data_IF_877460883464
#
_entry.id   IF_877460883464
#
_cell.length_a   1.000
_cell.length_b   1.000
_cell.length_c   1.000
_cell.angle_alpha   90.00
_cell.angle_beta   90.00
_cell.angle_gamma   90.00
#
_symmetry.space_group_name_H-M   'P 1'
#
loop_
_entity.id
_entity.type
_entity.pdbx_description
1 polymer ?
#
# COMPACT_ATOMS: atom_id res chain seq x y z
N UNK A 1 14.62 -3.64 -25.40
CA UNK A 1 14.27 -3.73 -24.21
C UNK A 1 13.15 -2.80 -23.64
N UNK A 2 12.58 -3.06 -22.52
CA UNK A 2 11.55 -2.66 -21.77
C UNK A 2 12.04 -1.06 -21.11
N UNK A 3 11.27 -0.04 -21.41
CA UNK A 3 11.13 1.44 -20.98
C UNK A 3 9.68 2.01 -20.42
N UNK A 4 9.85 2.02 -19.76
CA UNK A 4 8.82 2.81 -18.63
C UNK A 4 8.66 2.53 -17.17
N UNK A 5 7.34 2.75 -16.65
CA UNK A 5 7.33 2.34 -15.03
C UNK A 5 7.29 0.43 -15.17
N UNK A 6 8.02 0.40 -13.93
CA UNK A 6 8.17 -1.21 -13.30
C UNK A 6 7.96 -1.31 -12.19
N UNK A 7 6.92 -1.63 -11.75
CA UNK A 7 6.23 -1.81 -10.34
C UNK A 7 6.99 -2.91 -9.57
N UNK A 8 7.84 -3.16 -9.30
CA UNK A 8 8.54 -4.45 -8.10
C UNK A 8 7.91 -4.44 -6.72
N UNK A 9 7.62 -5.59 -5.95
CA UNK A 9 6.93 -5.37 -4.87
C UNK A 9 7.37 -6.53 -3.40
N UNK A 10 7.33 -6.19 -2.36
CA UNK A 10 8.27 -6.78 -1.58
C UNK A 10 7.50 -6.79 -0.12
N UNK A 11 6.93 -7.89 0.73
CA UNK A 11 6.75 -8.20 1.83
C UNK A 11 7.18 -6.86 2.88
N UNK A 12 6.63 -5.93 3.80
CA UNK A 12 7.20 -4.85 4.59
C UNK A 12 7.68 -5.73 5.72
N UNK A 13 8.37 -4.95 6.86
CA UNK A 13 9.26 -5.28 7.97
C UNK A 13 7.75 -5.69 8.81
N UNK A 14 7.21 -5.30 9.03
CA UNK A 14 6.26 -5.15 10.57
C UNK A 14 4.81 -6.51 10.11
N UNK A 15 4.38 -5.98 8.57
CA UNK A 15 3.96 -8.04 7.88
C UNK A 15 4.92 -8.71 8.57
N UNK A 16 6.25 -8.74 7.86
CA UNK A 16 6.65 -9.80 8.07
C UNK A 16 7.16 -10.27 9.58
N UNK A 17 7.17 -9.27 10.48
CA UNK A 17 7.52 -9.89 11.95
C UNK A 17 6.20 -10.17 12.41
N UNK A 18 4.84 -9.82 11.85
CA UNK A 18 3.76 -10.96 12.25
C UNK A 18 3.63 -12.59 11.60
N UNK A 19 4.24 -12.40 10.44
CA UNK A 19 4.51 -13.93 10.09
C UNK A 19 5.60 -14.83 10.07
N UNK A 20 6.75 -14.12 11.06
CA UNK A 20 7.79 -15.39 10.88
C UNK A 20 7.64 -15.54 12.63
N UNK A 21 8.18 -16.81 12.69
CA UNK A 21 8.00 -17.72 14.01
C UNK A 21 9.88 -16.99 14.63
N UNK A 22 10.17 -16.64 15.80
CA UNK A 22 11.06 -17.35 16.72
C UNK A 22 11.09 -18.30 16.85
N UNK A 23 12.53 -19.19 17.51
CA UNK A 23 12.25 -20.26 17.65
C UNK A 23 11.82 -20.90 19.39
N UNK A 24 11.07 -19.93 19.98
CA UNK A 24 10.22 -20.41 20.75
C UNK A 24 8.96 -20.46 20.41
N UNK A 25 8.39 -20.16 19.11
CA UNK A 25 7.18 -20.39 18.27
C UNK A 25 6.33 -18.80 18.55
N UNK A 26 7.01 -18.22 19.03
CA UNK A 26 6.04 -16.70 18.93
C UNK A 26 6.88 -15.73 18.01
N UNK A 27 5.65 -14.88 17.35
CA UNK A 27 5.85 -13.83 15.90
C UNK A 27 7.31 -13.05 16.74
N UNK A 28 8.35 -12.90 15.30
CA UNK A 28 9.63 -11.78 15.58
C UNK A 28 9.18 -10.34 16.15
N UNK A 29 7.66 -10.19 16.36
CA UNK A 29 6.76 -8.71 16.95
C UNK A 29 7.27 -8.99 18.17
N UNK A 30 7.44 -9.79 18.73
CA UNK A 30 7.38 -9.92 20.08
C UNK A 30 8.91 -9.09 20.90
N UNK A 31 9.84 -9.27 19.84
CA UNK A 31 11.43 -8.50 20.26
C UNK A 31 11.49 -8.07 19.18
N UNK A 32 11.40 -6.62 20.18
CA UNK A 32 12.08 -5.79 19.54
C UNK A 32 13.56 -5.35 18.62
N UNK A 33 14.65 -6.66 19.44
CA UNK A 33 15.83 -6.67 18.53
C UNK A 33 15.38 -7.20 17.29
N UNK A 34 14.52 -8.20 17.35
CA UNK A 34 14.36 -9.00 15.71
C UNK A 34 13.80 -8.24 14.93
N UNK A 35 12.74 -7.30 15.44
CA UNK A 35 12.25 -6.75 14.89
C UNK A 35 13.28 -5.48 13.79
N UNK A 36 14.16 -4.87 14.58
CA UNK A 36 15.55 -3.94 13.85
C UNK A 36 16.35 -5.38 13.30
N UNK A 37 16.39 -6.22 13.61
CA UNK A 37 17.38 -6.92 12.51
C UNK A 37 17.07 -7.60 11.28
N UNK A 38 15.48 -7.43 11.90
CA UNK A 38 14.49 -7.97 10.03
C UNK A 38 14.59 -6.89 9.56
N UNK A 39 14.16 -5.88 9.72
CA UNK A 39 13.98 -4.29 9.45
C UNK A 39 15.34 -4.07 8.43
N UNK A 40 16.25 -4.33 8.81
CA UNK A 40 18.24 -3.73 8.27
C UNK A 40 18.28 -4.83 7.56
N UNK A 41 17.85 -6.06 7.73
CA UNK A 41 18.36 -7.23 7.03
C UNK A 41 17.22 -7.43 5.42
N UNK A 42 15.81 -6.72 5.78
CA UNK A 42 14.91 -6.66 4.78
C UNK A 42 15.22 -5.26 3.64
N UNK A 43 15.85 -4.44 4.42
CA UNK A 43 16.52 -3.13 3.75
C UNK A 43 17.83 -3.61 2.72
N UNK A 44 18.66 -4.55 3.28
CA UNK A 44 20.10 -5.02 2.53
C UNK A 44 19.21 -5.63 1.58
N UNK A 45 18.54 -6.55 1.90
CA UNK A 45 18.06 -7.41 0.54
C UNK A 45 17.24 -6.91 -0.57
N UNK A 46 16.43 -5.46 -0.11
CA UNK A 46 15.93 -4.73 -1.40
C UNK A 46 16.82 -4.16 -2.20
N UNK A 47 18.01 -3.46 -1.31
CA UNK A 47 18.77 -2.53 -2.23
C UNK A 47 19.82 -3.70 -3.11
N UNK A 48 19.61 -4.93 -2.71
CA UNK A 48 20.67 -6.20 -3.77
C UNK A 48 19.49 -5.95 -4.89
N UNK A 49 18.38 -6.60 -4.53
CA UNK A 49 17.45 -6.92 -5.32
C UNK A 49 16.59 -5.80 -6.35
N UNK A 50 16.80 -4.50 -5.92
CA UNK A 50 16.47 -3.18 -7.02
C UNK A 50 17.97 -3.29 -8.07
N UNK A 51 19.01 -3.26 -7.39
CA UNK A 51 20.27 -3.26 -8.16
C UNK A 51 20.18 -4.21 -9.02
N UNK A 52 19.73 -5.67 -9.04
CA UNK A 52 19.93 -6.71 -9.71
C UNK A 52 18.63 -6.07 -11.03
N UNK A 53 17.40 -5.29 -10.74
CA UNK A 53 16.41 -5.09 -11.62
C UNK A 53 17.28 -4.16 -12.39
N UNK A 54 17.60 -3.14 -11.84
CA UNK A 54 18.24 -2.14 -12.80
C UNK A 54 19.04 -2.35 -13.78
N UNK A 55 19.97 -3.07 -13.48
CA UNK A 55 20.83 -4.27 -14.32
C UNK A 55 20.15 -4.58 -15.50
N UNK A 56 19.13 -5.75 -15.05
CA UNK A 56 18.97 -6.68 -16.18
C UNK A 56 17.84 -5.92 -16.98
N UNK A 57 17.18 -4.72 -16.54
CA UNK A 57 16.27 -3.69 -17.22
C UNK A 57 16.60 -2.69 -17.34
N UNK A 58 17.34 -2.27 -17.94
CA UNK A 58 18.16 -0.68 -17.49
C UNK A 58 17.44 0.63 -18.05
N UNK A 59 16.56 0.41 -18.76
CA UNK A 59 15.14 1.34 -18.93
C UNK A 59 13.68 1.44 -18.45
N UNK A 60 13.58 0.30 -17.18
CA UNK A 60 12.70 0.65 -16.29
C UNK A 60 13.06 1.73 -15.29
N UNK A 61 11.87 2.46 -15.10
CA UNK A 61 11.51 3.63 -13.71
C UNK A 61 11.26 2.57 -13.28
N UNK A 62 11.88 2.16 -11.89
CA UNK A 62 11.07 1.83 -10.79
C UNK A 62 10.65 1.86 -10.01
N UNK A 63 9.20 1.66 -9.78
CA UNK A 63 8.02 1.96 -8.46
C UNK A 63 8.44 0.71 -7.85
N UNK A 64 8.43 0.74 -6.54
CA UNK A 64 8.89 0.64 -4.97
C UNK A 64 7.80 0.05 -4.38
N UNK A 65 6.69 -0.90 -4.29
CA UNK A 65 5.84 -1.52 -3.48
C UNK A 65 5.98 -2.28 -2.24
N UNK A 66 5.64 -1.67 -1.22
CA UNK A 66 6.22 -2.49 0.17
C UNK A 66 4.56 -2.88 0.77
N UNK A 67 4.27 -4.27 1.03
CA UNK A 67 3.15 -4.54 1.36
C UNK A 67 3.52 -4.77 2.87
N UNK A 68 2.39 -3.90 3.89
CA UNK A 68 2.35 -3.60 5.24
C UNK A 68 0.39 -3.80 5.73
N UNK A 69 -0.03 -5.21 4.72
CA UNK A 69 -1.49 -5.02 5.31
C UNK A 69 -1.51 -5.73 7.09
N UNK A 70 -0.01 -5.87 8.00
CA UNK A 70 -0.75 -6.11 9.35
C UNK A 70 -0.31 -4.66 9.95
N UNK A 71 0.05 -3.33 9.19
CA UNK A 71 0.67 -2.40 10.08
C UNK A 71 -0.38 -1.80 11.14
N UNK A 72 -1.84 -2.06 10.45
CA UNK A 72 -2.80 -1.22 11.27
C UNK A 72 -2.98 -2.40 12.82
N UNK A 73 -2.81 -3.52 12.88
CA UNK A 73 -2.73 -4.24 14.13
C UNK A 73 -1.46 -4.09 14.74
N UNK A 74 -0.56 -4.31 14.04
CA UNK A 74 0.91 -3.73 14.68
C UNK A 74 1.06 -2.54 15.53
N UNK A 75 0.05 -1.58 15.02
CA UNK A 75 0.08 -0.14 15.99
C UNK A 75 -1.07 -0.06 16.45
N UNK A 76 -2.10 -1.04 16.97
CA UNK A 76 -3.16 -0.95 17.48
C UNK A 76 -3.17 -1.81 18.37
N UNK A 77 -2.09 -3.29 18.46
CA UNK A 77 -1.56 -4.13 19.44
C UNK A 77 -2.98 -5.25 19.33
N UNK A 78 -3.49 -5.08 17.96
CA UNK A 78 -4.16 -6.36 17.27
C UNK A 78 -3.80 -7.45 17.06
N UNK A 79 -2.53 -7.88 16.83
CA UNK A 79 -2.02 -8.93 16.21
C UNK A 79 -1.57 -9.86 17.63
N UNK A 80 -2.66 -11.18 17.13
CA UNK A 80 -2.47 -12.75 18.32
C UNK A 80 -1.31 -13.05 18.44
N UNK A 81 -1.13 -13.43 19.79
CA UNK A 81 -0.02 -14.12 20.07
C UNK A 81 -0.04 -15.56 19.67
N UNK A 82 0.70 -16.58 19.64
CA UNK A 82 1.04 -17.77 19.26
C UNK A 82 -0.34 -18.64 19.88
N UNK A 83 -0.88 -18.31 21.32
CA UNK A 83 -1.21 -19.40 21.83
C UNK A 83 -2.70 -18.70 21.57
N UNK A 84 -2.80 -17.47 20.43
CA UNK A 84 -4.18 -17.04 20.24
C UNK A 84 -5.27 -16.39 21.43
N UNK A 85 -4.17 -16.49 23.03
CA UNK A 85 -5.61 -15.75 23.98
C UNK A 85 -4.71 -14.40 24.27
N UNK A 86 -4.11 -13.97 23.61
CA UNK A 86 -3.34 -12.91 23.91
C UNK A 86 -3.31 -12.08 22.51
N UNK A 87 -3.07 -10.69 22.82
CA UNK A 87 -2.02 -9.86 21.66
C UNK A 87 -0.67 -9.66 22.38
N UNK A 88 -0.13 -9.18 20.90
CA UNK A 88 1.63 -8.56 21.62
C UNK A 88 1.05 -6.95 21.30
N UNK A 89 1.78 -6.60 22.41
CA UNK A 89 2.14 -4.86 22.68
C UNK A 89 1.56 -4.43 21.25
N UNK A 90 1.24 -2.92 21.39
CA UNK A 90 1.29 -2.26 19.94
C UNK A 90 2.79 -1.76 20.06
N UNK A 91 2.69 -1.61 18.73
CA UNK A 91 4.54 -0.62 18.39
C UNK A 91 4.23 0.93 18.65
N UNK A 92 5.04 1.37 19.37
CA UNK A 92 5.40 2.75 19.51
C UNK A 92 5.62 3.57 17.32
N UNK A 93 4.53 4.45 17.09
CA UNK A 93 4.30 5.11 16.06
C UNK A 93 5.50 5.36 15.37
N UNK A 94 6.53 6.26 16.29
CA UNK A 94 7.76 6.75 15.76
C UNK A 94 8.90 5.64 15.30
N UNK A 95 8.69 4.36 16.41
CA UNK A 95 9.77 3.23 16.17
C UNK A 95 9.35 2.40 14.48
N UNK A 96 8.10 2.50 14.61
CA UNK A 96 7.49 2.00 12.90
C UNK A 96 7.54 3.18 12.08
N UNK A 97 7.63 4.38 12.30
CA UNK A 97 8.08 6.01 11.26
C UNK A 97 9.51 5.57 11.09
N UNK A 98 10.29 5.26 11.63
CA UNK A 98 11.53 5.20 11.99
C UNK A 98 12.45 3.78 10.88
N UNK A 99 11.84 2.63 11.39
CA UNK A 99 12.23 1.54 10.70
C UNK A 99 11.15 1.38 9.24
N UNK A 100 10.01 2.03 8.91
CA UNK A 100 9.47 2.37 7.44
C UNK A 100 10.62 3.46 6.51
N UNK A 101 10.87 4.57 7.35
CA UNK A 101 11.90 5.69 6.38
C UNK A 101 13.30 4.86 6.15
N UNK A 102 13.96 3.91 6.71
CA UNK A 102 15.18 3.29 6.71
C UNK A 102 14.76 2.75 5.41
N UNK A 103 13.68 1.55 5.43
CA UNK A 103 13.70 1.10 4.57
C UNK A 103 13.47 2.00 3.21
N UNK A 104 12.37 2.92 2.79
CA UNK A 104 11.88 3.13 2.09
C UNK A 104 12.97 4.25 1.27
N UNK A 105 14.05 4.30 2.35
CA UNK A 105 15.50 5.02 1.64
C UNK A 105 16.71 4.26 0.44
N UNK A 106 15.93 3.10 0.89
CA UNK A 106 16.89 1.81 -0.42
C UNK A 106 16.45 2.30 -1.89
N UNK A 107 15.41 2.88 -2.06
CA UNK A 107 15.11 3.41 -3.24
C UNK A 107 14.82 4.97 -3.31
N UNK A 108 15.61 5.73 -4.45
CA UNK A 108 15.58 7.25 -4.70
C UNK A 108 13.97 7.61 -5.32
N UNK A 109 13.51 6.82 -5.50
CA UNK A 109 12.30 6.55 -6.82
C UNK A 109 10.85 6.76 -5.69
N UNK A 110 9.61 6.22 -6.78
CA UNK A 110 8.36 6.32 -6.05
C UNK A 110 8.37 5.18 -5.16
N UNK A 111 8.01 5.10 -4.02
CA UNK A 111 7.38 4.24 -3.36
C UNK A 111 6.54 4.18 -2.57
N UNK A 112 5.79 3.24 -3.05
CA UNK A 112 4.32 2.74 -2.57
C UNK A 112 3.94 1.74 -1.49
N UNK A 113 3.59 2.19 -0.43
CA UNK A 113 2.64 1.36 0.31
C UNK A 113 1.55 0.63 0.21
N UNK A 114 1.45 -0.59 0.30
CA UNK A 114 -0.01 -1.21 0.17
C UNK A 114 -0.74 -1.69 1.55
N UNK A 115 -1.92 -1.40 1.75
CA UNK A 115 -2.16 -2.02 2.97
C UNK A 115 -3.79 -2.09 2.62
N UNK A 116 -4.10 -3.56 2.10
CA UNK A 116 -5.93 -4.23 1.98
C UNK A 116 -6.79 -4.15 3.37
N UNK A 117 -5.87 -3.62 4.45
CA UNK A 117 -6.67 -3.34 5.93
C UNK A 117 -7.15 -2.39 6.40
N UNK A 118 -8.41 -1.99 7.07
CA UNK A 118 -9.01 -0.82 7.61
C UNK A 118 -8.03 -0.23 8.37
N UNK A 119 -7.98 1.38 8.19
CA UNK A 119 -7.69 2.20 9.50
C UNK A 119 -6.05 2.46 9.14
N UNK A 120 -5.79 2.52 7.74
CA UNK A 120 -4.51 2.90 7.14
C UNK A 120 -3.88 4.17 7.33
N UNK A 121 -3.23 3.54 8.14
CA UNK A 121 -1.81 5.47 8.86
C UNK A 121 -1.65 6.49 7.74
N UNK A 122 -2.01 6.95 6.70
CA UNK A 122 -1.82 7.40 5.97
C UNK A 122 -0.90 8.56 6.52
N UNK A 123 -1.34 9.34 7.32
CA UNK A 123 -0.23 10.32 7.66
C UNK A 123 1.04 10.04 8.55
N UNK A 124 1.35 9.02 8.81
CA UNK A 124 2.13 7.82 9.13
C UNK A 124 2.84 7.35 7.98
N UNK A 125 2.36 7.27 7.07
CA UNK A 125 3.13 6.61 5.85
C UNK A 125 3.59 7.63 5.05
N UNK A 126 3.34 9.10 5.38
CA UNK A 126 3.80 9.85 4.44
C UNK A 126 4.74 10.30 5.13
N UNK A 127 4.59 10.52 6.45
CA UNK A 127 5.88 10.47 7.41
C UNK A 127 7.17 10.08 6.95
N UNK A 128 7.01 8.83 6.81
CA UNK A 128 7.77 7.69 6.40
C UNK A 128 8.62 7.39 5.55
N UNK A 129 8.05 8.64 4.23
CA UNK A 129 8.49 9.02 2.91
C UNK A 129 7.82 7.86 1.96
N UNK A 130 6.44 7.54 2.13
CA UNK A 130 6.03 6.99 1.17
C UNK A 130 5.52 8.15 0.35
N UNK A 131 5.51 7.80 -1.24
CA UNK A 131 5.13 8.82 -2.35
C UNK A 131 3.88 8.69 -2.71
N UNK A 132 2.95 7.05 -2.21
CA UNK A 132 2.12 6.55 -2.77
C UNK A 132 1.11 5.53 -0.98
N UNK A 133 -0.30 5.85 -1.41
CA UNK A 133 -0.38 4.39 -0.62
C UNK A 133 -1.23 3.62 -1.34
N UNK A 134 -1.57 2.40 -1.07
CA UNK A 134 -2.24 1.82 -2.61
C UNK A 134 -3.36 1.04 -1.11
N UNK A 135 -4.83 0.92 -0.93
CA UNK A 135 -5.74 1.09 -0.05
C UNK A 135 -6.53 -0.24 -0.29
N UNK A 136 -7.69 -0.44 -0.13
CA UNK A 136 -9.26 -1.02 -0.24
C UNK A 136 -9.98 -0.06 -0.11
N UNK A 137 -10.91 0.77 -1.30
CA UNK A 137 -11.27 1.82 -1.45
C UNK A 137 -12.72 1.85 -0.50
N UNK A 138 -13.36 0.21 -0.12
CA UNK A 138 -14.35 0.08 0.28
C UNK A 138 -14.17 -0.43 1.67
N UNK A 139 -12.91 -0.07 2.42
CA UNK A 139 -12.39 0.03 3.73
C UNK A 139 -12.54 1.75 4.41
N UNK A 140 -12.06 2.70 3.26
CA UNK A 140 -12.23 3.88 3.61
C UNK A 140 -13.60 4.35 4.32
N UNK A 141 -13.47 4.89 5.59
CA UNK A 141 -14.49 5.75 6.56
C UNK A 141 -13.85 7.34 6.32
N UNK A 142 -15.16 8.06 6.85
CA UNK A 142 -14.98 9.49 7.37
C UNK A 142 -14.01 10.31 8.09
N UNK A 143 -13.53 8.87 8.87
CA UNK A 143 -12.73 8.83 9.98
C UNK A 143 -11.24 9.04 9.78
N UNK A 144 -11.11 8.72 8.55
CA UNK A 144 -9.37 8.98 7.24
C UNK A 144 -9.38 10.25 6.73
N UNK A 145 -10.62 11.01 6.62
CA UNK A 145 -10.96 12.18 5.80
C UNK A 145 -9.37 13.19 5.76
N UNK A 146 -9.69 14.05 7.19
CA UNK A 146 -8.48 14.76 7.23
C UNK A 146 -7.05 14.15 6.79
N UNK A 147 -6.67 12.95 7.16
CA UNK A 147 -5.19 12.00 7.00
C UNK A 147 -5.19 11.83 5.70
N UNK A 148 -6.43 11.69 4.39
CA UNK A 148 -6.38 11.69 3.39
C UNK A 148 -6.00 13.29 2.69
N UNK A 149 -6.97 13.78 3.12
CA UNK A 149 -6.50 15.14 2.52
C UNK A 149 -5.30 15.49 2.59
N UNK A 150 -4.22 15.67 3.96
CA UNK A 150 -3.39 15.97 4.06
C UNK A 150 -2.22 15.25 3.72
N UNK A 151 -2.86 13.75 2.85
CA UNK A 151 -1.56 13.28 2.27
C UNK A 151 -1.33 13.74 1.26
N UNK A 152 -3.08 13.80 0.52
CA UNK A 152 -2.80 14.44 -1.01
C UNK A 152 -2.48 15.62 -1.52
N UNK A 153 -2.34 16.58 -0.26
CA UNK A 153 -1.94 17.86 -0.15
C UNK A 153 -0.42 18.04 -0.33
N UNK A 154 0.35 17.38 0.60
CA UNK A 154 1.60 16.49 0.81
C UNK A 154 2.52 16.33 -0.63
N UNK A 155 1.58 15.80 -1.59
CA UNK A 155 1.70 15.17 -2.91
C UNK A 155 1.78 13.72 -2.78
N UNK A 156 1.19 12.87 -1.84
CA UNK A 156 1.05 11.54 -1.68
C UNK A 156 -0.12 11.16 -2.77
N UNK A 157 0.01 10.27 -3.65
CA UNK A 157 -0.60 9.42 -4.29
C UNK A 157 -1.45 8.55 -3.74
N UNK A 158 -2.88 8.53 -4.34
CA UNK A 158 -3.65 7.75 -3.90
C UNK A 158 -3.73 6.62 -4.71
N UNK A 159 -3.35 5.36 -4.25
CA UNK A 159 -3.66 4.01 -5.44
C UNK A 159 -5.18 3.17 -4.45
N UNK A 160 -5.93 3.60 -5.19
CA UNK A 160 -7.50 3.36 -4.84
C UNK A 160 -7.77 2.20 -5.49
N UNK A 161 -8.12 1.33 -4.45
CA UNK A 161 -8.80 0.13 -4.66
C UNK A 161 -10.09 -0.02 -5.09
N UNK A 162 -10.73 0.23 -5.83
CA UNK A 162 -11.63 0.16 -6.27
C UNK A 162 -12.61 -0.65 -7.11
N UNK A 163 -11.58 -1.91 -7.29
CA UNK A 163 -12.20 -3.35 -8.04
C UNK A 163 -11.78 -4.07 -7.04
N UNK A 164 -12.78 -5.18 -7.50
CA UNK A 164 -12.62 -6.49 -6.53
C UNK A 164 -11.20 -7.14 -7.00
N UNK A 165 -10.51 -8.03 -5.95
CA UNK A 165 -9.38 -8.42 -5.72
C UNK A 165 -9.67 -10.10 -5.88
N UNK A 166 -11.05 -10.42 -6.36
CA UNK A 166 -11.28 -11.81 -6.34
C UNK A 166 -12.53 -11.27 -7.54
N UNK A 167 -12.79 -12.82 -8.04
CA UNK A 167 -14.47 -13.06 -9.16
C UNK A 167 -15.19 -12.04 -8.30
N UNK A 168 -15.66 -11.00 -9.24
CA UNK A 168 -16.84 -10.82 -8.90
C UNK A 168 -17.43 -9.87 -9.90
N UNK A 169 -18.99 -9.72 -9.78
CA UNK A 169 -19.54 -8.74 -11.13
C UNK A 169 -18.82 -7.16 -10.93
N UNK A 170 -17.99 -6.80 -12.18
CA UNK A 170 -17.51 -5.66 -12.45
C UNK A 170 -19.27 -4.38 -12.43
N UNK A 171 -18.89 -3.69 -12.20
CA UNK A 171 -19.83 -2.19 -12.69
C UNK A 171 -19.35 -1.66 -13.43
N UNK A 172 -19.95 -0.73 -14.07
CA UNK A 172 -19.52 0.01 -15.19
C UNK A 172 -18.79 0.87 -14.48
N UNK A 173 -17.24 1.32 -15.50
CA UNK A 173 -16.23 1.75 -15.36
C UNK A 173 -16.69 3.43 -14.47
N UNK A 174 -17.49 4.14 -14.94
CA UNK A 174 -17.86 4.80 -14.02
C UNK A 174 -18.23 5.05 -12.25
N UNK A 175 -19.25 4.19 -12.19
CA UNK A 175 -19.35 3.88 -11.22
C UNK A 175 -18.71 3.53 -10.55
N UNK A 176 -17.15 2.57 -10.61
CA UNK A 176 -16.10 2.49 -9.70
C UNK A 176 -15.44 3.30 -9.17
N UNK A 177 -15.53 4.49 -9.79
CA UNK A 177 -15.01 5.60 -9.25
C UNK A 177 -15.88 6.35 -9.08
N UNK A 178 -17.20 6.35 -8.84
CA UNK A 178 -17.93 7.00 -7.92
C UNK A 178 -17.63 7.80 -6.40
N UNK A 179 -17.32 6.84 -5.77
CA UNK A 179 -17.05 7.31 -4.54
C UNK A 179 -15.74 7.98 -4.22
N UNK A 180 -14.79 7.82 -5.31
CA UNK A 180 -13.69 8.63 -5.27
C UNK A 180 -13.80 10.43 -5.52
N UNK A 181 -14.95 10.29 -6.77
CA UNK A 181 -15.25 11.35 -6.88
C UNK A 181 -15.94 12.48 -5.75
N UNK A 182 -17.06 11.88 -5.29
CA UNK A 182 -17.77 11.86 -3.31
C UNK A 182 -16.52 12.43 -2.52
N UNK A 183 -15.38 11.15 -2.66
CA UNK A 183 -14.56 11.72 -1.22
C UNK A 183 -13.90 13.00 -2.16
N UNK A 184 -13.36 13.35 -3.22
CA UNK A 184 -12.46 14.61 -3.47
C UNK A 184 -13.33 15.79 -2.93
N UNK A 185 -14.48 15.59 -3.15
CA UNK A 185 -15.72 16.67 -2.91
C UNK A 185 -15.51 17.14 -2.00
N UNK A 186 -16.20 15.91 -0.59
CA UNK A 186 -15.95 15.64 0.83
C UNK A 186 -15.07 16.40 1.23
N UNK A 187 -13.63 16.10 0.25
CA UNK A 187 -12.34 16.95 1.45
C UNK A 187 -11.51 18.38 0.82
N UNK A 188 -13.04 18.96 -0.01
CA UNK A 188 -13.13 20.18 -0.69
C UNK A 188 -11.68 20.56 -1.77
N UNK A 189 -11.32 18.98 -1.94
CA UNK A 189 -9.98 19.26 -3.57
C UNK A 189 -10.71 19.38 -4.79
N UNK A 190 -9.39 20.26 -5.30
CA UNK A 190 -10.00 20.53 -6.98
C UNK A 190 -10.47 19.49 -7.69
N UNK A 191 -11.21 19.33 -8.35
CA UNK A 191 -11.74 18.28 -9.42
C UNK A 191 -10.66 18.12 -10.22
N UNK A 192 -9.95 18.97 -11.18
CA UNK A 192 -9.08 18.91 -11.86
C UNK A 192 -7.42 18.03 -11.66
N UNK A 193 -7.20 17.83 -9.72
CA UNK A 193 -6.21 17.48 -10.00
C UNK A 193 -6.48 15.57 -9.15
N UNK A 194 -7.40 15.16 -9.10
CA UNK A 194 -7.99 13.60 -9.62
C UNK A 194 -7.56 13.31 -10.02
N UNK A 195 -7.00 13.46 -11.76
CA UNK A 195 -6.13 12.24 -12.44
C UNK A 195 -4.91 12.34 -11.97
N UNK A 196 -4.19 13.41 -11.40
CA UNK A 196 -3.01 13.00 -11.07
C UNK A 196 -2.74 12.39 -9.62
N UNK A 197 -3.41 12.63 -8.68
CA UNK A 197 -3.19 12.30 -7.30
C UNK A 197 -3.93 11.02 -7.51
N UNK A 198 -4.63 9.95 -8.33
CA UNK A 198 -5.63 8.89 -7.88
C UNK A 198 -5.03 7.82 -9.14
N UNK A 199 -4.54 6.98 -8.51
CA UNK A 199 -4.39 5.45 -9.54
C UNK A 199 -5.56 4.84 -9.32
N UNK A 200 -6.45 4.19 -10.45
CA UNK A 200 -7.38 3.13 -9.67
C UNK A 200 -6.87 1.93 -10.09
N UNK A 201 -7.02 1.20 -9.06
CA UNK A 201 -6.32 -0.66 -9.18
C UNK A 201 -7.62 -1.18 -8.09
N UNK A 202 -7.34 -2.22 -8.88
CA UNK A 202 -8.06 -3.51 -7.71
C UNK A 202 -7.84 -3.04 -6.55
N UNK A 203 -8.14 -3.86 -5.24
CA UNK A 203 -8.54 -3.58 -3.52
C UNK A 203 -7.18 -4.10 -3.41
N UNK A 204 -6.58 -5.63 -3.97
CA UNK A 204 -5.28 -6.43 -3.28
C UNK A 204 -5.04 -6.87 -4.96
N UNK A 205 -4.14 -7.99 -4.35
CA UNK A 205 -3.62 -8.49 -5.65
C UNK A 205 -4.60 -9.93 -6.13
N UNK A 206 -4.24 -10.13 -7.69
CA UNK A 206 -5.11 -10.46 -8.23
C UNK A 206 -4.75 -12.27 -8.20
N UNK A 207 -3.80 -12.76 -7.19
CA UNK A 207 -3.44 -14.46 -7.27
C UNK A 207 -4.82 -14.85 -6.75
N UNK A 208 -5.74 -14.95 -6.15
CA UNK A 208 -6.73 -15.39 -5.89
C UNK A 208 -8.43 -15.67 -7.23
N UNK A 209 -7.90 -14.76 -8.18
CA UNK A 209 -9.07 -14.18 -9.42
C UNK A 209 -8.88 -15.48 -10.17
N UNK A 210 -9.62 -15.74 -11.05
CA UNK A 210 -9.56 -16.60 -12.43
C UNK A 210 -8.85 -15.56 -13.04
N UNK A 211 -8.06 -16.09 -14.14
CA UNK A 211 -7.34 -15.52 -15.32
C UNK A 211 -8.13 -14.60 -16.15
N UNK A 212 -9.07 -15.50 -16.26
CA UNK A 212 -10.52 -14.44 -17.52
C UNK A 212 -10.65 -13.42 -16.29
N UNK A 213 -11.26 -13.10 -14.84
CA UNK A 213 -11.32 -12.24 -13.96
C UNK A 213 -10.58 -11.00 -14.44
N UNK A 214 -8.86 -11.64 -13.88
CA UNK A 214 -8.61 -10.60 -13.47
C UNK A 214 -7.64 -10.10 -15.01
N UNK A 215 -7.51 -10.31 -16.08
CA UNK A 215 -7.57 -9.48 -17.39
C UNK A 215 -8.83 -8.68 -17.18
N UNK A 216 -10.35 -8.92 -17.74
CA UNK A 216 -11.35 -8.04 -17.06
C UNK A 216 -11.26 -6.77 -16.33
N UNK A 217 -10.73 -7.20 -15.02
CA UNK A 217 -9.97 -6.56 -13.73
C UNK A 217 -9.59 -5.62 -14.40
N UNK A 218 -7.90 -5.55 -14.87
CA UNK A 218 -7.45 -4.51 -15.32
C UNK A 218 -7.88 -3.94 -16.57
N UNK A 219 -8.21 -4.16 -17.30
CA UNK A 219 -9.28 -3.48 -18.29
C UNK A 219 -10.06 -2.65 -18.06
N UNK A 220 -10.79 -2.99 -16.94
CA UNK A 220 -11.81 -2.42 -16.14
C UNK A 220 -11.03 -0.86 -15.28
N UNK A 221 -9.71 -1.32 -14.54
CA UNK A 221 -8.86 -0.31 -13.93
C UNK A 221 -8.73 1.26 -14.75
N UNK A 222 -8.28 0.60 -16.15
CA UNK A 222 -8.18 1.12 -16.94
C UNK A 222 -9.01 2.36 -17.79
N UNK A 223 -10.10 1.67 -17.90
CA UNK A 223 -11.25 2.32 -18.25
C UNK A 223 -12.07 3.29 -17.19
N UNK A 224 -11.48 2.29 -16.24
CA UNK A 224 -12.53 3.84 -14.73
C UNK A 224 -11.66 4.97 -14.56
N UNK A 225 -9.97 4.62 -14.55
CA UNK A 225 -8.69 5.82 -14.54
C UNK A 225 -9.20 6.87 -15.73
N UNK A 226 -9.55 6.15 -16.93
CA UNK A 226 -10.03 7.21 -18.10
C UNK A 226 -11.61 8.10 -17.71
N UNK A 227 -12.63 6.99 -17.40
CA UNK A 227 -13.86 8.27 -16.93
C UNK A 227 -13.33 8.82 -15.68
N UNK A 228 -12.47 8.57 -14.63
CA UNK A 228 -12.10 9.80 -13.80
C UNK A 228 -11.71 10.58 -14.16
N UNK A 229 -10.29 10.86 -15.16
CA UNK A 229 -9.79 11.90 -15.95
C UNK A 229 -10.64 12.62 -16.67
N UNK A 230 -11.42 11.99 -17.84
CA UNK A 230 -12.61 13.01 -18.39
C UNK A 230 -13.85 13.67 -17.83
N UNK A 231 -14.25 12.85 -16.18
CA UNK A 231 -15.47 13.68 -15.46
C UNK A 231 -14.47 13.60 -14.58
N UNK A 232 -13.84 14.48 -14.13
CA UNK A 232 -13.22 14.70 -12.36
C UNK A 232 -14.73 15.14 -11.49
N UNK A 233 -15.48 15.71 -11.98
CA UNK A 233 -16.47 16.02 -10.94
C UNK A 233 -17.81 14.86 -10.63
#
# INVERSE_FOLDING_TARGET
GYRGRLKVQAVGPWTLATALELHGGEAVLQDAGACRDLAGSLAEGLREHLADVRRRIPGAEIVLQVDEPSLTAVLLGRVRSASKYRTYRAVDRQVVEGALRELFAVHDGEVVVHSCAPEVPFGLLRRAGATGVSFDFSLLTEREDDAVGEAVEGGTKLFAGVVPGTDAPLSDPAGSVMGVRKLWRRLGLAPGTLAESVVVTPACGLAGASPAYARAAQAHCVKAARSLADNPE
#
